data_IF_964667351737
#
_entry.id   IF_964667351737
#
_cell.length_a   1.000
_cell.length_b   1.000
_cell.length_c   1.000
_cell.angle_alpha   90.00
_cell.angle_beta   90.00
_cell.angle_gamma   90.00
#
_symmetry.space_group_name_H-M   'P 1'
#
loop_
_entity.id
_entity.type
_entity.pdbx_description
1 polymer ?
#
# COMPACT_ATOMS: atom_id res chain seq x y z
N UNK A 1 -34.50 -84.33 3.39
CA UNK A 1 -35.05 -83.22 4.52
C UNK A 1 -34.99 -82.26 4.49
N UNK A 2 -35.71 -81.39 5.31
CA UNK A 2 -36.48 -80.22 4.96
C UNK A 2 -36.91 -79.10 4.28
N UNK A 3 -37.89 -79.13 3.75
CA UNK A 3 -38.92 -77.65 3.85
C UNK A 3 -38.50 -76.44 3.59
N UNK A 4 -38.62 -75.82 2.39
CA UNK A 4 -39.39 -74.65 2.23
C UNK A 4 -38.97 -72.94 3.20
N UNK A 5 -39.22 -72.04 1.86
CA UNK A 5 -39.88 -71.10 1.76
C UNK A 5 -39.93 -69.84 1.10
N UNK A 6 -40.73 -69.50 0.18
CA UNK A 6 -40.73 -68.27 -0.78
C UNK A 6 -40.27 -66.80 -0.18
N UNK A 7 -40.01 -65.75 -1.41
CA UNK A 7 -40.49 -65.03 -1.14
C UNK A 7 -39.45 -63.40 -0.74
N UNK A 8 -39.33 -62.24 -1.19
CA UNK A 8 -40.10 -61.49 -2.56
C UNK A 8 -38.95 -59.90 -2.95
N UNK A 9 -39.75 -59.56 -3.94
CA UNK A 9 -39.81 -58.16 -4.21
C UNK A 9 -38.61 -57.60 -5.34
N UNK A 10 -39.09 -57.20 -6.34
CA UNK A 10 -38.83 -56.78 -7.62
C UNK A 10 -38.99 -55.08 -6.77
N UNK A 11 -38.01 -54.10 -7.40
CA UNK A 11 -38.20 -52.67 -7.42
C UNK A 11 -36.88 -52.07 -8.05
N UNK A 12 -37.27 -51.20 -9.39
CA UNK A 12 -36.26 -50.22 -10.39
C UNK A 12 -35.77 -48.77 -9.10
N UNK A 13 -34.28 -48.94 -9.89
CA UNK A 13 -34.22 -47.18 -10.17
C UNK A 13 -32.57 -47.35 -10.42
N UNK A 14 -32.30 -46.82 -11.63
CA UNK A 14 -32.39 -45.75 -12.03
C UNK A 14 -30.83 -45.06 -12.04
N UNK A 15 -29.75 -44.69 -13.18
CA UNK A 15 -29.05 -44.09 -12.99
C UNK A 15 -28.17 -43.10 -11.97
N UNK A 16 -27.22 -42.70 -11.94
CA UNK A 16 -26.22 -41.54 -12.23
C UNK A 16 -24.62 -41.88 -12.48
N UNK A 17 -24.27 -41.92 -13.78
CA UNK A 17 -22.75 -41.91 -13.78
C UNK A 17 -22.10 -40.59 -13.62
N UNK A 18 -21.64 -40.22 -11.90
CA UNK A 18 -21.09 -39.08 -11.78
C UNK A 18 -19.74 -38.90 -12.48
N UNK A 19 -19.29 -37.86 -13.52
CA UNK A 19 -18.76 -37.39 -13.99
C UNK A 19 -17.54 -36.59 -13.28
N UNK A 20 -16.48 -37.04 -12.40
CA UNK A 20 -15.84 -36.58 -11.82
C UNK A 20 -15.08 -35.37 -12.24
N UNK A 21 -15.23 -33.95 -12.33
CA UNK A 21 -14.60 -33.03 -12.76
C UNK A 21 -13.83 -32.74 -11.59
N UNK A 22 -12.57 -32.85 -12.06
CA UNK A 22 -10.94 -32.80 -11.37
C UNK A 22 -11.04 -31.05 -11.10
N UNK A 23 -11.83 -30.77 -10.04
CA UNK A 23 -11.53 -29.18 -10.06
C UNK A 23 -9.82 -29.07 -9.12
N UNK A 24 -9.07 -28.78 -9.84
CA UNK A 24 -7.39 -27.89 -8.97
C UNK A 24 -7.59 -27.08 -8.62
N UNK A 25 -8.00 -27.20 -7.43
CA UNK A 25 -7.86 -25.56 -6.46
C UNK A 25 -6.46 -25.20 -6.85
N UNK A 26 -5.91 -24.64 -7.22
CA UNK A 26 -4.97 -24.25 -7.15
C UNK A 26 -5.48 -23.03 -5.90
N UNK A 27 -4.73 -23.51 -4.70
CA UNK A 27 -4.39 -23.19 -3.27
C UNK A 27 -2.71 -21.79 -3.47
N UNK A 28 -3.01 -20.82 -3.66
CA UNK A 28 -2.49 -19.49 -3.18
C UNK A 28 -2.06 -20.01 -1.72
N UNK A 29 -0.74 -19.99 -1.39
CA UNK A 29 -0.34 -20.28 -0.04
C UNK A 29 -0.25 -18.60 0.03
N UNK A 30 -1.04 -18.20 1.37
CA UNK A 30 -0.85 -17.03 1.52
C UNK A 30 0.55 -17.13 2.17
N UNK A 31 1.19 -16.27 2.04
CA UNK A 31 2.11 -15.98 2.72
C UNK A 31 2.03 -14.97 4.20
N UNK A 32 2.07 -15.86 5.13
CA UNK A 32 1.51 -14.77 6.39
C UNK A 32 2.14 -13.24 6.49
N UNK A 33 1.07 -12.71 6.62
CA UNK A 33 1.39 -11.09 5.93
C UNK A 33 2.15 -10.56 7.05
N UNK A 34 3.62 -10.40 6.78
CA UNK A 34 4.56 -10.04 7.62
C UNK A 34 4.36 -9.03 8.54
N UNK A 35 4.51 -9.33 10.15
CA UNK A 35 4.39 -8.34 11.26
C UNK A 35 4.92 -7.23 11.27
N UNK A 36 4.50 -6.69 10.67
CA UNK A 36 5.12 -5.34 10.25
C UNK A 36 4.05 -4.37 10.96
N UNK A 37 4.35 -3.31 11.88
CA UNK A 37 3.79 -2.21 12.63
C UNK A 37 2.95 -1.43 11.74
N UNK A 38 1.31 -1.04 12.25
CA UNK A 38 0.63 -0.52 11.10
C UNK A 38 -0.26 -0.16 11.98
N UNK A 39 -0.67 1.46 11.74
CA UNK A 39 -1.17 1.92 12.96
C UNK A 39 -2.41 2.35 12.06
N UNK A 40 -3.65 2.64 13.23
CA UNK A 40 -4.83 3.20 12.57
C UNK A 40 -4.64 4.68 12.34
N UNK A 41 -5.26 5.40 11.07
CA UNK A 41 -5.28 6.29 10.87
C UNK A 41 -5.68 7.55 12.05
N UNK A 42 -6.81 7.40 13.15
CA UNK A 42 -6.48 7.96 14.39
C UNK A 42 -5.30 8.38 15.24
N UNK A 43 -4.70 7.14 15.52
CA UNK A 43 -3.28 7.05 15.89
C UNK A 43 -1.98 8.12 15.67
N UNK A 44 -2.14 8.86 14.82
CA UNK A 44 -1.55 9.89 13.96
C UNK A 44 -1.68 10.96 14.45
N UNK A 45 -0.87 11.40 15.21
CA UNK A 45 -0.86 12.91 15.73
C UNK A 45 -0.97 13.89 14.75
N UNK A 46 -1.95 15.12 14.96
CA UNK A 46 -2.31 15.96 14.30
C UNK A 46 -2.84 16.13 12.77
N UNK A 47 -3.08 14.68 12.24
CA UNK A 47 -3.86 14.34 11.50
C UNK A 47 -5.76 14.98 11.18
N UNK A 48 -6.01 15.76 10.45
CA UNK A 48 -7.44 16.35 10.73
C UNK A 48 -8.62 15.13 10.78
N UNK A 49 -9.31 15.28 11.47
CA UNK A 49 -10.71 14.73 12.15
C UNK A 49 -11.88 13.70 10.35
N UNK A 50 -11.59 14.79 9.74
CA UNK A 50 -12.12 14.31 8.00
C UNK A 50 -11.48 13.11 7.31
N UNK A 51 -9.74 13.92 7.28
CA UNK A 51 -9.09 12.91 6.59
C UNK A 51 -9.22 11.29 7.37
N UNK A 52 -8.80 11.46 8.61
CA UNK A 52 -9.19 9.94 9.53
C UNK A 52 -10.47 9.13 8.95
N UNK A 53 -11.63 9.96 9.03
CA UNK A 53 -12.50 9.32 8.89
C UNK A 53 -12.73 8.71 7.20
N UNK A 54 -11.86 9.27 6.09
CA UNK A 54 -12.19 9.03 4.99
C UNK A 54 -11.11 8.09 5.10
N UNK A 55 -9.89 7.95 5.96
CA UNK A 55 -8.52 6.82 5.49
C UNK A 55 -9.23 5.50 6.36
N UNK A 56 -10.08 5.76 7.40
CA UNK A 56 -10.50 4.64 8.00
C UNK A 56 -11.78 3.85 7.28
N UNK A 57 -12.54 4.70 6.49
CA UNK A 57 -13.60 4.10 5.12
C UNK A 57 -13.33 3.29 4.25
N UNK A 58 -11.63 3.81 3.79
CA UNK A 58 -11.16 3.50 2.74
C UNK A 58 -9.99 1.78 3.53
N UNK A 59 -10.84 1.44 4.69
CA UNK A 59 -9.74 0.21 5.56
C UNK A 59 -8.78 0.89 5.42
N UNK A 60 -8.26 1.75 5.30
CA UNK A 60 -6.64 2.21 5.32
C UNK A 60 -6.04 2.13 6.79
N UNK A 61 -5.11 1.59 6.53
CA UNK A 61 -3.61 1.19 7.93
C UNK A 61 -2.48 2.19 7.26
N UNK A 62 -1.97 2.82 8.41
CA UNK A 62 -0.59 3.36 8.16
C UNK A 62 0.28 2.36 8.35
N UNK A 63 1.43 1.46 7.37
CA UNK A 63 2.57 1.03 7.63
C UNK A 63 3.69 1.73 8.45
N UNK A 64 4.37 1.27 9.14
CA UNK A 64 5.15 2.12 9.97
C UNK A 64 7.08 1.70 9.27
N UNK A 65 7.37 2.58 9.14
CA UNK A 65 9.06 1.96 9.14
C UNK A 65 9.97 2.04 10.44
N UNK A 66 10.47 1.22 10.76
CA UNK A 66 10.63 0.34 12.11
C UNK A 66 11.64 0.60 13.10
N UNK A 67 12.77 1.77 12.69
CA UNK A 67 13.60 2.65 13.21
C UNK A 67 13.22 3.85 13.26
N UNK A 68 11.70 4.01 13.40
CA UNK A 68 11.50 5.57 13.88
C UNK A 68 10.69 5.43 15.02
N UNK A 69 10.88 6.51 15.98
CA UNK A 69 9.94 6.13 17.76
C UNK A 69 8.93 7.05 17.60
N UNK A 70 8.61 7.54 16.57
CA UNK A 70 7.37 8.78 16.52
C UNK A 70 6.34 8.01 14.66
N UNK A 71 4.97 8.20 14.96
CA UNK A 71 4.45 7.78 13.70
C UNK A 71 4.89 8.37 12.68
N UNK A 72 4.98 7.73 11.63
CA UNK A 72 5.58 8.13 10.17
C UNK A 72 4.26 7.79 9.03
N UNK A 73 4.82 8.45 7.71
CA UNK A 73 3.55 7.95 6.62
C UNK A 73 2.69 8.58 6.34
N UNK A 74 2.62 9.52 7.75
CA UNK A 74 1.29 10.99 7.04
C UNK A 74 2.31 11.99 7.44
N UNK A 75 2.37 12.78 6.26
CA UNK A 75 3.30 14.23 5.72
C UNK A 75 1.65 14.97 5.59
N UNK A 76 2.69 16.33 5.90
CA UNK A 76 2.01 17.99 5.49
C UNK A 76 2.97 18.56 4.68
N UNK A 77 2.49 19.12 3.52
CA UNK A 77 3.15 19.83 2.41
C UNK A 77 2.42 21.06 1.49
N UNK A 78 3.12 21.05 0.75
CA UNK A 78 2.44 22.22 -0.31
C UNK A 78 3.20 21.08 -1.79
N UNK A 79 2.38 20.65 -1.56
CA UNK A 79 2.18 19.16 -2.72
C UNK A 79 1.47 19.86 -4.29
N UNK A 80 0.82 20.99 -3.95
CA UNK A 80 0.11 20.97 -5.87
C UNK A 80 0.23 22.25 -6.00
N UNK A 81 0.73 23.23 -5.22
CA UNK A 81 1.69 24.22 -5.32
C UNK A 81 1.82 25.32 -4.11
N UNK A 82 2.67 26.04 -4.37
CA UNK A 82 3.13 27.33 -3.38
C UNK A 82 1.57 27.98 -2.30
N UNK A 83 2.32 28.11 -1.05
CA UNK A 83 1.33 28.72 -0.75
C UNK A 83 -0.35 27.53 0.55
N UNK A 84 -0.16 26.55 -0.79
CA UNK A 84 -1.08 25.22 -0.54
C UNK A 84 -0.79 24.50 0.69
N UNK A 85 -1.76 24.05 1.60
CA UNK A 85 -1.04 22.96 2.43
C UNK A 85 -1.98 21.61 1.89
N UNK A 86 -1.72 20.75 2.02
CA UNK A 86 -2.11 19.59 1.70
C UNK A 86 -1.36 18.41 2.87
N UNK A 87 -2.24 17.36 2.56
CA UNK A 87 -1.49 16.54 3.12
C UNK A 87 -1.33 14.80 2.62
N UNK A 88 -0.41 14.22 2.86
CA UNK A 88 -0.34 12.75 2.32
C UNK A 88 -0.11 11.71 2.77
N UNK A 89 -0.53 10.43 2.77
CA UNK A 89 -1.04 9.49 3.69
C UNK A 89 -0.33 8.20 2.58
N UNK A 90 0.48 7.42 3.19
CA UNK A 90 0.71 5.59 2.98
C UNK A 90 -0.47 5.03 2.99
N UNK A 91 -1.10 4.85 2.20
CA UNK A 91 -2.14 4.45 2.67
C UNK A 91 -2.30 2.38 2.68
N UNK A 92 -2.12 1.91 3.10
CA UNK A 92 -2.07 0.35 3.37
C UNK A 92 -3.21 -0.54 3.65
N UNK A 93 -4.08 -0.86 2.20
CA UNK A 93 -5.28 -1.85 1.91
C UNK A 93 -4.49 -3.26 1.67
N UNK A 94 -4.82 -4.34 2.10
CA UNK A 94 -4.79 -5.60 1.67
C UNK A 94 -3.58 -5.59 0.87
N UNK A 95 -2.61 -5.29 1.92
CA UNK A 95 -0.90 -5.33 1.55
C UNK A 95 -0.54 -4.19 0.83
N UNK A 96 -1.05 -3.94 -0.28
CA UNK A 96 -0.83 -2.54 -1.59
C UNK A 96 -0.69 -1.08 -0.83
N UNK A 97 0.50 -0.75 -0.20
CA UNK A 97 0.54 1.02 -0.06
C UNK A 97 0.47 1.96 -1.28
N UNK A 98 -0.80 2.71 -1.24
CA UNK A 98 -0.57 3.36 -2.01
C UNK A 98 -0.87 4.93 -1.27
N UNK A 99 0.10 6.09 -2.08
CA UNK A 99 -0.14 7.41 -1.54
C UNK A 99 -1.23 7.93 -1.80
N UNK A 100 -1.89 8.86 -0.73
CA UNK A 100 -2.88 9.59 -1.11
C UNK A 100 -2.96 10.84 -0.87
N UNK A 101 -3.21 11.67 -1.69
CA UNK A 101 -3.08 13.11 -1.39
C UNK A 101 -4.07 14.14 -1.40
N UNK A 102 -4.31 14.39 -0.40
CA UNK A 102 -5.37 15.35 0.09
C UNK A 102 -5.03 16.93 -0.08
N UNK A 103 -5.91 17.03 -1.74
CA UNK A 103 -5.66 18.85 -1.30
C UNK A 103 -6.22 19.49 -0.63
N UNK A 104 -5.75 20.51 -0.42
CA UNK A 104 -6.15 21.85 1.30
C UNK A 104 -6.53 20.76 1.69
N UNK A 105 -6.12 19.89 2.47
CA UNK A 105 -6.66 19.09 3.62
C UNK A 105 -8.41 18.64 3.46
N UNK A 106 -8.93 18.42 2.11
CA UNK A 106 -9.91 18.07 1.99
C UNK A 106 -9.82 16.41 1.65
N UNK A 107 -11.24 15.21 2.29
CA UNK A 107 -11.38 14.14 1.94
C UNK A 107 -11.78 14.17 0.26
N UNK A 108 -12.24 14.91 -0.66
CA UNK A 108 -13.06 14.72 -1.40
C UNK A 108 -11.74 14.78 -2.67
N UNK A 109 -12.04 13.71 -3.05
CA UNK A 109 -11.25 13.68 -4.53
C UNK A 109 -9.70 13.46 -4.35
N UNK A 110 -9.21 12.64 -3.43
CA UNK A 110 -7.79 12.43 -2.77
C UNK A 110 -6.81 12.01 -4.51
N UNK A 111 -5.60 12.16 -4.56
CA UNK A 111 -4.86 11.87 -5.38
C UNK A 111 -4.36 10.61 -5.45
N UNK A 112 -4.20 9.07 -6.11
CA UNK A 112 -3.60 8.18 -5.35
C UNK A 112 -2.14 8.14 -6.61
N UNK A 113 -1.58 7.95 -6.05
CA UNK A 113 -0.15 7.70 -6.63
C UNK A 113 0.97 6.61 -5.83
N UNK A 114 1.71 5.74 -7.25
CA UNK A 114 2.49 4.63 -6.87
C UNK A 114 1.87 3.40 -5.89
N UNK A 115 1.20 2.62 -5.99
CA UNK A 115 0.82 1.87 -5.63
C UNK A 115 1.97 0.59 -5.68
N UNK A 116 1.97 0.47 -4.55
CA UNK A 116 3.38 -1.09 -4.39
C UNK A 116 3.03 -2.28 -3.07
N UNK A 117 3.40 -2.85 -3.43
CA UNK A 117 2.95 -4.36 -2.91
C UNK A 117 3.71 -3.89 -1.26
N UNK A 118 3.64 -3.97 0.17
CA UNK A 118 4.23 -3.86 1.22
C UNK A 118 5.62 -4.77 1.32
N UNK A 119 5.22 -6.04 0.42
CA UNK A 119 6.01 -7.25 0.77
C UNK A 119 7.61 -6.99 0.39
N UNK A 120 7.84 -6.12 -0.72
CA UNK A 120 8.92 -5.61 -1.71
C UNK A 120 9.44 -4.82 -0.35
N UNK A 121 9.11 -4.14 0.58
CA UNK A 121 9.96 -3.13 1.84
C UNK A 121 10.09 -4.14 2.61
N UNK A 122 9.78 -5.08 2.64
CA UNK A 122 9.56 -6.01 3.98
C UNK A 122 10.90 -6.69 4.02
N UNK A 123 12.04 -6.02 5.01
CA UNK A 123 13.18 -6.79 4.98
C UNK A 123 13.67 -7.37 6.35
N UNK A 124 14.40 -8.15 6.27
CA UNK A 124 14.69 -9.15 7.54
C UNK A 124 16.24 -9.33 7.66
N UNK A 125 16.38 -8.80 9.11
CA UNK A 125 17.94 -9.07 9.39
C UNK A 125 18.39 -10.22 10.55
N UNK A 126 16.98 -11.15 11.07
CA UNK A 126 16.76 -12.25 11.32
C UNK A 126 15.60 -13.16 10.86
N UNK A 127 15.75 -14.36 11.53
CA UNK A 127 14.21 -15.35 10.85
C UNK A 127 13.24 -14.61 11.30
N UNK A 128 13.39 -14.17 12.54
CA UNK A 128 11.79 -13.53 13.39
C UNK A 128 11.47 -11.54 13.01
N UNK A 129 12.66 -11.11 12.51
CA UNK A 129 12.74 -9.85 12.70
C UNK A 129 13.14 -9.28 11.36
N UNK A 130 11.71 -8.56 11.11
CA UNK A 130 11.43 -8.31 9.86
C UNK A 130 10.99 -6.75 10.29
N UNK A 131 11.21 -5.72 9.16
CA UNK A 131 10.65 -4.13 9.12
C UNK A 131 10.09 -3.79 7.88
N UNK A 132 9.29 -2.93 7.87
CA UNK A 132 9.11 -2.34 6.92
C UNK A 132 9.93 -1.00 6.40
N UNK A 133 10.15 -0.71 5.54
CA UNK A 133 10.81 0.18 4.97
C UNK A 133 10.84 1.07 3.55
N UNK A 134 9.58 1.14 3.21
CA UNK A 134 8.08 2.10 2.85
C UNK A 134 8.50 3.30 3.56
N UNK A 135 9.20 4.64 3.24
CA UNK A 135 8.89 5.74 4.04
C UNK A 135 8.45 6.95 2.77
N UNK A 136 7.46 7.57 3.32
CA UNK A 136 7.34 9.02 2.73
C UNK A 136 7.74 10.68 3.29
N UNK A 137 7.99 11.39 3.05
CA UNK A 137 8.64 12.65 3.73
C UNK A 137 8.63 13.84 2.66
N UNK A 138 8.22 15.30 3.39
CA UNK A 138 7.81 16.20 2.17
C UNK A 138 9.84 16.57 1.90
N UNK A 139 9.81 17.05 1.13
CA UNK A 139 11.08 17.47 0.08
C UNK A 139 10.67 18.79 -0.53
N UNK A 140 11.84 19.67 -0.41
CA UNK A 140 12.66 21.07 -0.65
C UNK A 140 12.69 20.84 -2.27
N UNK A 141 12.77 21.84 -2.35
CA UNK A 141 13.45 22.41 -3.95
C UNK A 141 14.81 21.99 -3.76
N UNK A 142 15.72 22.37 -2.63
CA UNK A 142 16.89 22.04 -2.70
C UNK A 142 17.48 20.80 -2.95
N UNK A 143 16.44 19.65 -2.04
CA UNK A 143 16.27 18.22 -1.76
C UNK A 143 16.73 17.62 -3.52
N UNK A 144 15.27 18.32 -3.99
CA UNK A 144 15.01 17.80 -5.27
C UNK A 144 16.40 17.97 -6.53
N UNK A 145 17.00 19.66 -6.31
CA UNK A 145 18.28 19.63 -7.28
C UNK A 145 19.34 19.26 -7.09
N UNK A 146 19.57 19.20 -5.80
CA UNK A 146 20.93 18.68 -5.18
C UNK A 146 21.34 17.13 -6.05
N UNK A 147 19.77 16.61 -5.33
CA UNK A 147 19.76 15.11 -6.17
C UNK A 147 19.70 15.04 -7.66
N UNK A 148 19.01 15.75 -8.49
CA UNK A 148 19.55 15.91 -9.92
C UNK A 148 20.50 16.13 -10.45
N UNK A 149 20.97 17.27 -9.74
CA UNK A 149 22.44 17.58 -9.98
C UNK A 149 24.11 16.09 -9.79
N UNK A 150 23.40 15.79 -8.66
CA UNK A 150 24.41 13.95 -8.16
C UNK A 150 23.86 13.14 -9.24
N UNK A 151 23.02 12.80 -9.48
CA UNK A 151 22.49 11.66 -10.10
C UNK A 151 21.84 11.28 -11.57
N UNK A 152 21.43 13.02 -12.07
CA UNK A 152 20.64 12.86 -13.25
C UNK A 152 19.58 12.42 -13.21
N UNK A 153 18.89 12.24 -14.74
CA UNK A 153 17.67 11.98 -14.50
C UNK A 153 16.71 13.00 -15.24
N UNK A 154 15.26 12.52 -15.37
CA UNK A 154 14.76 13.62 -16.43
C UNK A 154 14.93 15.26 -16.02
N UNK A 155 15.20 16.32 -16.51
CA UNK A 155 15.33 17.57 -15.97
C UNK A 155 14.17 18.15 -15.49
N UNK A 156 14.46 18.32 -13.90
CA UNK A 156 13.17 18.58 -13.24
C UNK A 156 12.01 20.36 -13.89
N UNK A 157 10.98 20.55 -14.15
CA UNK A 157 10.31 21.84 -14.05
C UNK A 157 11.06 22.44 -13.00
N UNK A 158 10.48 23.51 -13.44
CA UNK A 158 10.78 24.99 -11.90
C UNK A 158 10.46 24.64 -10.64
N UNK A 159 11.18 24.18 -9.92
CA UNK A 159 10.56 23.88 -8.55
C UNK A 159 10.48 25.04 -7.70
N UNK A 160 8.88 25.15 -7.11
CA UNK A 160 8.74 26.42 -6.49
C UNK A 160 7.60 26.24 -5.41
N UNK A 161 7.43 24.45 -5.03
CA UNK A 161 6.40 24.09 -4.19
C UNK A 161 7.19 22.89 -3.80
N UNK A 162 6.79 21.89 -2.75
CA UNK A 162 7.48 20.71 -2.11
C UNK A 162 6.73 19.58 -3.05
N UNK A 163 7.83 18.38 -3.22
CA UNK A 163 7.88 17.28 -3.69
C UNK A 163 7.41 16.14 -2.49
N UNK A 164 6.85 15.27 -2.69
CA UNK A 164 6.43 13.47 -2.15
C UNK A 164 7.91 12.90 -2.29
N UNK A 165 8.89 12.70 -1.68
CA UNK A 165 10.08 11.36 -1.22
C UNK A 165 9.49 10.32 -1.22
N UNK A 166 9.67 9.20 -2.11
CA UNK A 166 9.31 7.96 -1.70
C UNK A 166 10.00 6.75 -1.22
N UNK A 167 10.66 6.47 -0.83
CA UNK A 167 11.58 6.26 -0.30
C UNK A 167 11.59 4.74 0.06
N UNK A 168 12.92 3.62 -0.38
CA UNK A 168 12.91 2.21 0.29
C UNK A 168 14.17 2.92 1.20
N UNK A 169 13.90 2.98 2.36
CA UNK A 169 14.80 3.57 3.55
C UNK A 169 16.18 2.76 3.87
N UNK A 170 17.17 3.49 3.43
CA UNK A 170 18.52 3.21 3.22
C UNK A 170 19.22 2.76 2.08
N UNK A 171 18.27 2.93 0.74
CA UNK A 171 17.98 2.69 0.11
C UNK A 171 17.87 3.71 -1.11
N UNK A 172 17.55 3.58 -2.68
CA UNK A 172 17.55 4.51 -3.29
C UNK A 172 15.86 5.07 -2.86
N UNK A 173 15.46 6.56 -3.68
CA UNK A 173 14.12 7.12 -3.64
C UNK A 173 13.68 7.69 -4.84
N UNK A 174 12.76 8.07 -5.09
CA UNK A 174 11.75 8.70 -6.21
C UNK A 174 11.10 10.10 -5.68
N UNK A 175 11.45 10.98 -5.79
CA UNK A 175 10.61 12.22 -5.56
C UNK A 175 8.97 12.69 -6.84
N UNK A 176 8.05 12.40 -6.17
CA UNK A 176 6.99 12.04 -6.89
C UNK A 176 6.48 14.26 -6.68
N UNK A 177 6.45 14.56 -8.31
CA UNK A 177 6.77 16.36 -8.06
C UNK A 177 5.13 16.29 -8.99
N UNK A 178 4.26 17.34 -8.43
CA UNK A 178 3.32 17.37 -9.07
C UNK A 178 3.31 19.19 -9.91
N UNK A 179 3.07 19.03 -11.25
CA UNK A 179 3.17 20.04 -12.09
C UNK A 179 2.23 20.08 -13.21
N UNK A 180 1.73 20.96 -13.66
CA UNK A 180 0.76 21.35 -13.97
C UNK A 180 -0.24 20.16 -14.78
N UNK A 181 -0.66 19.51 -13.22
CA UNK A 181 -2.08 18.69 -13.14
C UNK A 181 -1.53 17.17 -13.39
N UNK A 182 -0.09 17.04 -13.32
CA UNK A 182 0.46 15.67 -13.69
C UNK A 182 1.39 15.19 -12.57
N UNK A 183 1.30 14.59 -12.02
CA UNK A 183 2.56 14.08 -11.17
C UNK A 183 3.71 13.34 -12.13
N UNK A 184 4.94 14.02 -11.54
CA UNK A 184 6.20 13.88 -12.56
C UNK A 184 6.70 12.92 -11.14
N UNK A 185 8.03 11.61 -11.94
CA UNK A 185 8.68 11.27 -11.52
C UNK A 185 10.75 12.21 -11.11
N UNK A 186 11.33 12.49 -10.26
CA UNK A 186 12.04 13.18 -10.43
C UNK A 186 13.18 12.83 -9.16
N UNK A 187 14.68 12.99 -9.98
CA UNK A 187 15.62 11.79 -8.59
C UNK A 187 15.59 12.43 -7.41
N UNK A 188 15.51 11.06 -6.59
CA UNK A 188 15.56 10.97 -5.28
C UNK A 188 16.81 10.81 -4.89
N UNK A 189 17.04 10.05 -3.29
CA UNK A 189 18.23 9.18 -3.21
C UNK A 189 18.54 8.60 -3.89
N UNK A 190 20.11 8.04 -4.23
CA UNK A 190 20.41 6.68 -4.42
C UNK A 190 21.23 6.38 -3.80
#
# INVERSE_FOLDING_TARGET
>A
MRRNTQNTNKLRLVTFVAAFAIFAAVFFAQTPQARIVRLSPAAIPGLPANLVKELERRGCTIPQEARTKKSNNVIKGQFAKPGQTDWAALCSVNGVSTILVFWKGSEKNPAAIAPMEDRIYIEGFKKDQIWYSRGIRTVAKDFILRHYNAYGGPKPPPINHQGIDDMFVGKPSVVWYYDDGQWLKVAGAD
#
